data_IF_401334147777
#
_entry.id   IF_401334147777
#
_cell.length_a   1.000
_cell.length_b   1.000
_cell.length_c   1.000
_cell.angle_alpha   90.00
_cell.angle_beta   90.00
_cell.angle_gamma   90.00
#
_symmetry.space_group_name_H-M   'P 1'
#
loop_
_entity.id
_entity.type
_entity.pdbx_description
1 polymer ?
#
# COMPACT_ATOMS: atom_id res chain seq x y z
N UNK A 1 4.84 -14.26 -26.03
CA UNK A 1 6.01 -12.99 -25.62
C UNK A 1 5.89 -13.29 -24.25
N UNK A 2 7.59 -13.14 -23.91
CA UNK A 2 8.06 -13.03 -22.51
C UNK A 2 9.19 -12.51 -22.08
N UNK A 3 9.32 -11.24 -21.65
CA UNK A 3 10.77 -10.82 -21.38
C UNK A 3 11.76 -11.64 -20.46
N UNK A 4 12.20 -12.63 -20.87
CA UNK A 4 13.25 -13.15 -20.56
C UNK A 4 14.25 -12.85 -19.42
N UNK A 5 14.44 -11.78 -19.36
CA UNK A 5 15.63 -11.32 -18.96
C UNK A 5 15.05 -10.73 -17.24
N UNK A 6 13.81 -10.65 -17.15
CA UNK A 6 12.74 -10.26 -15.76
C UNK A 6 13.25 -11.08 -14.80
N UNK A 7 13.54 -9.88 -13.32
CA UNK A 7 13.68 -10.55 -12.39
C UNK A 7 12.53 -9.73 -11.50
N UNK A 8 11.59 -10.80 -11.06
CA UNK A 8 10.14 -9.99 -10.42
C UNK A 8 10.28 -9.79 -9.43
N UNK A 9 9.72 -9.44 -8.27
CA UNK A 9 9.73 -8.65 -7.17
C UNK A 9 8.67 -9.66 -6.19
N UNK A 10 9.80 -9.72 -5.10
CA UNK A 10 9.03 -10.31 -4.22
C UNK A 10 8.36 -9.60 -2.60
N UNK A 11 7.14 -9.59 -3.08
CA UNK A 11 6.62 -8.40 -1.99
C UNK A 11 5.30 -9.36 -1.57
N UNK A 12 5.02 -8.19 0.03
CA UNK A 12 3.60 -8.63 0.49
C UNK A 12 2.35 -7.01 -0.33
N UNK A 13 2.93 -5.99 -0.50
CA UNK A 13 1.86 -5.17 -0.84
C UNK A 13 1.75 -4.74 -2.11
N UNK A 14 1.17 -4.42 -2.87
CA UNK A 14 0.59 -4.27 -4.57
C UNK A 14 1.49 -3.46 -5.33
N UNK A 15 1.38 -2.13 -5.05
CA UNK A 15 2.25 -1.25 -5.69
C UNK A 15 3.60 -1.43 -5.27
N UNK A 16 4.12 -1.58 -4.45
CA UNK A 16 5.62 -1.90 -4.39
C UNK A 16 5.80 -2.61 -4.49
N UNK A 17 5.08 -4.02 -4.86
CA UNK A 17 5.59 -5.43 -6.04
C UNK A 17 5.90 -5.17 -7.17
N UNK A 18 4.52 -4.34 -7.55
CA UNK A 18 4.66 -3.96 -8.88
C UNK A 18 5.89 -3.01 -9.77
N UNK A 19 5.83 -2.12 -8.50
CA UNK A 19 7.31 -0.82 -8.72
C UNK A 19 8.11 -1.58 -8.60
N UNK A 20 8.76 -2.46 -7.69
CA UNK A 20 10.05 -2.98 -7.25
C UNK A 20 10.12 -3.64 -8.41
N UNK A 21 9.08 -4.79 -9.34
CA UNK A 21 9.39 -5.38 -10.28
C UNK A 21 9.76 -4.34 -11.35
N UNK A 22 9.69 -2.95 -11.76
CA UNK A 22 10.03 -2.23 -12.52
C UNK A 22 11.19 -1.48 -12.32
N UNK A 23 11.64 -1.28 -10.96
CA UNK A 23 13.20 -1.03 -10.73
C UNK A 23 14.01 -1.76 -10.76
N UNK A 24 13.63 -3.77 -10.79
CA UNK A 24 14.68 -4.31 -11.14
C UNK A 24 14.96 -4.22 -12.26
N UNK A 25 14.46 -4.21 -13.36
CA UNK A 25 14.54 -3.95 -14.30
C UNK A 25 15.53 -2.60 -14.88
N UNK A 26 15.52 -2.17 -14.12
CA UNK A 26 16.71 -0.73 -14.14
C UNK A 26 17.93 -1.00 -13.84
N UNK A 27 18.05 -2.43 -13.11
CA UNK A 27 19.07 -2.57 -12.00
C UNK A 27 18.91 -1.84 -10.72
N UNK A 28 17.73 -1.53 -9.91
CA UNK A 28 17.43 -0.84 -8.88
C UNK A 28 16.75 -1.38 -8.03
N UNK A 29 17.95 -2.39 -7.17
CA UNK A 29 17.44 -3.55 -6.17
C UNK A 29 17.37 -3.36 -4.87
N UNK A 30 16.33 -2.85 -4.08
CA UNK A 30 15.88 -2.84 -2.95
C UNK A 30 14.58 -3.17 -2.36
N UNK A 31 15.14 -2.97 -0.92
CA UNK A 31 14.08 -4.21 -0.04
C UNK A 31 12.26 -3.83 0.20
N UNK A 32 11.20 -4.73 -0.23
CA UNK A 32 10.00 -4.00 0.11
C UNK A 32 10.15 -2.49 1.22
N UNK A 33 10.33 -2.82 2.72
CA UNK A 33 10.31 -1.55 3.27
C UNK A 33 11.31 -0.65 2.91
N UNK A 34 12.45 -0.46 2.29
CA UNK A 34 12.61 0.61 1.62
C UNK A 34 12.15 1.12 0.50
N UNK A 35 11.34 0.97 -0.55
CA UNK A 35 10.76 0.72 -1.62
C UNK A 35 9.06 1.86 -0.28
N UNK A 36 8.81 1.43 0.34
CA UNK A 36 7.62 1.91 1.09
C UNK A 36 7.90 3.22 1.92
N UNK A 37 9.02 3.09 2.35
CA UNK A 37 9.45 4.43 3.26
C UNK A 37 10.05 5.29 2.34
N UNK A 38 10.72 5.12 0.73
CA UNK A 38 11.26 6.13 0.01
C UNK A 38 9.71 6.82 -0.76
N UNK A 39 9.10 5.61 -1.28
CA UNK A 39 7.17 5.96 -1.15
C UNK A 39 6.71 7.07 -0.33
N UNK A 40 7.11 7.42 0.69
CA UNK A 40 6.43 7.98 1.46
C UNK A 40 5.05 7.77 2.03
N UNK A 41 5.27 6.05 2.20
CA UNK A 41 4.28 5.28 2.83
C UNK A 41 3.21 5.32 4.03
N UNK A 42 4.15 5.26 4.92
CA UNK A 42 3.36 5.49 6.14
C UNK A 42 2.01 6.42 6.07
N UNK A 43 0.84 5.77 6.63
CA UNK A 43 -0.32 6.80 6.68
C UNK A 43 -1.25 6.63 7.41
N UNK A 44 -2.47 6.95 7.80
CA UNK A 44 -3.59 6.92 8.37
C UNK A 44 -4.93 7.58 7.38
N UNK A 45 -5.77 6.73 7.95
CA UNK A 45 -7.32 7.10 6.92
C UNK A 45 -8.01 6.37 7.98
N UNK A 46 -9.09 6.97 8.13
CA UNK A 46 -10.36 6.72 8.56
C UNK A 46 -11.62 7.26 7.68
N UNK A 47 -12.56 6.22 7.12
CA UNK A 47 -13.27 7.39 6.18
C UNK A 47 -14.67 6.41 6.34
N UNK A 48 -16.36 6.89 6.30
CA UNK A 48 -17.34 6.53 6.85
C UNK A 48 -18.21 7.58 5.95
N UNK A 49 -19.17 7.13 4.91
CA UNK A 49 -19.85 7.34 4.32
C UNK A 49 -21.66 7.20 4.04
N UNK A 50 -22.42 7.59 4.35
CA UNK A 50 -23.52 6.70 4.50
C UNK A 50 -23.67 6.06 3.39
N UNK A 51 -23.36 5.76 2.02
CA UNK A 51 -23.22 4.62 1.41
C UNK A 51 -22.67 3.78 1.37
N UNK A 52 -21.53 3.52 2.38
CA UNK A 52 -20.76 2.48 2.79
C UNK A 52 -21.47 1.61 3.63
N UNK A 53 -21.42 0.21 3.70
CA UNK A 53 -21.74 -0.52 4.60
C UNK A 53 -21.21 -1.12 6.28
N UNK A 54 -19.78 -0.12 6.02
CA UNK A 54 -19.20 -0.39 7.22
C UNK A 54 -17.98 1.05 7.11
N UNK A 55 -17.49 1.47 8.04
CA UNK A 55 -16.16 2.66 7.37
C UNK A 55 -15.10 1.85 7.00
N UNK A 56 -14.14 2.70 6.33
CA UNK A 56 -12.58 2.36 6.02
C UNK A 56 -11.71 2.73 6.86
N UNK A 57 -10.90 1.74 7.54
CA UNK A 57 -9.63 1.66 7.71
C UNK A 57 -8.46 1.80 6.99
N UNK A 58 -7.77 2.84 6.08
CA UNK A 58 -6.73 2.62 5.94
C UNK A 58 -5.15 2.97 6.37
N UNK A 59 -3.74 2.58 6.07
CA UNK A 59 -2.87 2.51 6.67
C UNK A 59 -1.76 3.07 5.80
N UNK A 60 -1.81 3.49 4.91
CA UNK A 60 -0.87 3.93 4.04
C UNK A 60 -1.48 5.73 3.27
N UNK A 61 -0.30 6.29 2.74
CA UNK A 61 -1.00 7.01 1.74
C UNK A 61 -1.89 7.03 0.71
N UNK A 62 -2.31 7.86 -0.33
CA UNK A 62 -3.11 7.33 -0.70
C UNK A 62 -2.71 6.81 -2.38
N UNK A 63 -3.52 5.82 -2.91
CA UNK A 63 -2.62 4.88 -4.41
C UNK A 63 -2.29 5.77 -5.50
N UNK A 64 -0.95 5.63 -5.91
CA UNK A 64 -0.69 6.25 -7.17
C UNK A 64 0.52 7.22 -6.43
N UNK A 65 0.53 7.53 -5.67
CA UNK A 65 1.16 8.99 -4.95
C UNK A 65 2.61 8.01 -4.28
N UNK A 66 2.52 6.67 -3.80
CA UNK A 66 3.85 5.98 -3.06
C UNK A 66 4.74 6.00 -4.39
N UNK A 67 3.95 5.29 -5.41
CA UNK A 67 5.14 5.05 -6.68
C UNK A 67 5.37 6.64 -7.40
N UNK A 68 4.59 7.32 -6.95
CA UNK A 68 5.70 8.86 -7.53
C UNK A 68 6.23 9.33 -6.29
N UNK A 69 6.56 9.12 -5.20
CA UNK A 69 7.16 9.52 -4.42
C UNK A 69 8.46 8.62 -4.53
N UNK A 70 8.48 7.45 -4.78
CA UNK A 70 9.68 6.54 -4.73
C UNK A 70 10.37 7.37 -6.38
N UNK A 71 9.90 7.51 -7.20
CA UNK A 71 10.28 7.98 -8.63
C UNK A 71 10.91 9.45 -8.53
N UNK A 72 9.97 10.13 -7.49
CA UNK A 72 11.22 11.32 -7.38
C UNK A 72 12.17 11.37 -6.59
N UNK A 73 12.13 10.47 -5.49
CA UNK A 73 12.93 10.19 -4.40
C UNK A 73 14.48 9.86 -5.11
N UNK A 74 14.23 8.75 -6.06
CA UNK A 74 15.36 7.92 -7.10
C UNK A 74 15.49 8.52 -8.07
N UNK A 75 15.03 10.24 -8.44
CA UNK A 75 15.41 10.60 -9.97
C UNK A 75 15.32 9.75 -10.89
N UNK A 76 13.66 9.29 -11.10
CA UNK A 76 13.17 8.78 -12.03
C UNK A 76 12.49 8.95 -12.42
N UNK A 77 12.34 8.94 -14.17
CA UNK A 77 11.00 9.27 -14.92
C UNK A 77 9.88 8.55 -14.44
N UNK A 78 8.55 8.85 -14.12
CA UNK A 78 7.71 8.44 -14.15
C UNK A 78 6.57 8.40 -15.11
N UNK A 79 6.21 8.04 -15.88
CA UNK A 79 5.43 7.73 -17.21
C UNK A 79 3.89 7.28 -16.85
N UNK A 80 3.10 7.76 -16.89
CA UNK A 80 1.43 7.34 -15.98
C UNK A 80 0.76 7.97 -17.51
N UNK A 81 -0.02 6.54 -17.97
CA UNK A 81 -0.83 6.84 -19.19
C UNK A 81 -2.22 6.51 -19.18
N UNK A 82 -3.19 6.96 -19.65
CA UNK A 82 -4.47 6.26 -19.54
C UNK A 82 -5.52 7.01 -20.31
N UNK A 83 -6.13 5.67 -20.82
CA UNK A 83 -7.22 5.91 -22.11
C UNK A 83 -8.52 5.33 -21.62
N UNK A 84 -9.59 5.83 -21.95
CA UNK A 84 -10.69 5.15 -22.17
C UNK A 84 -11.49 3.66 -22.72
N UNK A 85 -10.67 3.69 -24.01
CA UNK A 85 -10.50 2.92 -25.42
C UNK A 85 -9.40 1.16 -24.77
N UNK A 86 -10.11 0.17 -24.30
CA UNK A 86 -9.46 -1.04 -23.74
C UNK A 86 -8.89 -1.44 -24.90
N UNK A 87 -8.80 -1.20 -26.18
CA UNK A 87 -7.78 -1.60 -27.28
C UNK A 87 -6.38 -1.08 -27.75
N UNK A 88 -6.82 0.69 -27.01
CA UNK A 88 -5.57 1.05 -27.37
C UNK A 88 -4.78 0.96 -26.23
N UNK A 89 -5.33 1.04 -24.80
CA UNK A 89 -4.89 0.69 -24.05
C UNK A 89 -3.70 -0.63 -23.87
N UNK A 90 -3.83 -2.10 -24.27
CA UNK A 90 -3.86 -2.89 -24.32
C UNK A 90 -2.35 -2.67 -25.72
N UNK A 91 -2.89 -2.00 -26.70
CA UNK A 91 -1.94 -1.83 -28.33
C UNK A 91 -0.82 -1.26 -27.25
N UNK A 92 -0.83 -0.18 -26.33
CA UNK A 92 0.28 0.40 -25.90
C UNK A 92 0.93 0.14 -25.14
N UNK A 93 0.46 -0.95 -24.24
CA UNK A 93 1.40 -2.15 -23.17
C UNK A 93 2.07 -3.18 -23.91
N UNK A 94 1.18 -3.71 -25.10
CA UNK A 94 1.71 -4.69 -25.93
C UNK A 94 2.94 -4.12 -26.41
N UNK A 95 2.97 -3.13 -27.06
CA UNK A 95 4.25 -2.14 -27.79
C UNK A 95 5.29 -1.95 -26.38
N UNK A 96 5.73 -1.94 -25.53
CA UNK A 96 6.19 -1.94 -24.36
C UNK A 96 6.84 -2.93 -24.29
N UNK A 97 6.26 -3.90 -23.99
CA UNK A 97 6.36 -5.40 -23.56
C UNK A 97 7.15 -5.94 -24.87
N UNK A 98 6.85 -5.77 -26.22
CA UNK A 98 7.42 -6.12 -27.19
C UNK A 98 8.76 -5.71 -27.40
N UNK A 99 9.27 -4.67 -26.89
CA UNK A 99 10.57 -3.74 -26.52
C UNK A 99 11.65 -4.40 -25.02
N UNK A 100 10.89 -5.21 -24.61
CA UNK A 100 11.43 -5.71 -23.87
C UNK A 100 11.13 -5.06 -22.53
N UNK A 101 10.41 -4.09 -22.21
CA UNK A 101 9.80 -3.34 -20.90
C UNK A 101 8.55 -3.68 -20.13
N UNK A 102 8.57 -4.59 -18.56
CA UNK A 102 7.80 -4.80 -18.28
C UNK A 102 7.08 -3.07 -17.73
N UNK A 103 5.47 -3.82 -17.77
CA UNK A 103 4.78 -2.47 -17.00
C UNK A 103 4.11 -2.48 -15.99
N UNK A 104 3.82 -1.47 -15.40
CA UNK A 104 2.91 -1.39 -14.20
C UNK A 104 1.17 -1.21 -14.25
N UNK A 105 0.82 -1.92 -14.01
CA UNK A 105 -0.44 -1.46 -14.55
C UNK A 105 -1.62 -1.42 -12.96
N UNK A 106 -2.59 -0.75 -12.93
CA UNK A 106 -3.94 -0.59 -12.22
C UNK A 106 -5.22 -1.29 -12.55
N UNK A 107 -5.29 -1.80 -11.60
CA UNK A 107 -6.37 -2.68 -11.77
C UNK A 107 -7.59 -3.19 -10.90
N UNK A 108 -8.86 -3.58 -11.00
CA UNK A 108 -9.51 -4.58 -10.11
C UNK A 108 -9.40 -5.53 -10.63
N UNK A 109 -8.72 -6.08 -8.53
CA UNK A 109 -8.41 -7.22 -8.34
C UNK A 109 -9.92 -8.39 -8.47
N UNK A 110 -10.69 -8.19 -8.80
CA UNK A 110 -12.41 -9.13 -8.63
C UNK A 110 -12.10 -9.80 -10.02
N UNK A 111 -11.93 -8.97 -10.80
CA UNK A 111 -12.17 -9.66 -12.62
C UNK A 111 -10.42 -11.11 -12.40
N UNK A 112 -9.70 -10.76 -11.61
CA UNK A 112 -8.34 -11.63 -11.86
C UNK A 112 -8.54 -13.13 -11.81
N UNK A 113 -8.19 -13.67 -12.41
CA UNK A 113 -8.70 -15.36 -12.41
C UNK A 113 -7.64 -16.08 -11.28
N UNK A 114 -6.67 -15.63 -10.88
CA UNK A 114 -5.56 -16.35 -10.25
C UNK A 114 -6.40 -15.95 -8.27
N UNK A 115 -7.22 -14.72 -8.42
CA UNK A 115 -7.55 -14.46 -7.06
C UNK A 115 -8.67 -15.70 -6.53
N UNK A 116 -8.16 -16.02 -5.15
CA UNK A 116 -9.27 -17.30 -4.88
C UNK A 116 -10.05 -16.82 -4.39
N UNK A 117 -10.23 -15.45 -3.71
CA UNK A 117 -11.40 -14.92 -3.00
C UNK A 117 -11.54 -13.47 -3.24
N UNK A 118 -12.09 -13.44 -5.16
CA UNK A 118 -12.32 -11.68 -5.04
C UNK A 118 -13.16 -11.25 -4.72
N UNK A 119 -12.71 -10.30 -4.98
CA UNK A 119 -13.63 -8.63 -4.18
C UNK A 119 -13.59 -7.37 -4.86
N UNK A 120 -14.25 -6.55 -5.34
CA UNK A 120 -14.27 -5.30 -6.22
C UNK A 120 -13.09 -4.95 -5.31
N UNK A 121 -12.35 -3.99 -5.91
CA UNK A 121 -10.76 -3.31 -5.34
C UNK A 121 -10.11 -2.98 -6.74
N UNK A 122 -10.53 -1.99 -7.15
CA UNK A 122 -9.97 -1.08 -8.53
C UNK A 122 -8.55 -0.11 -7.87
N UNK A 123 -8.18 -0.16 -7.03
CA UNK A 123 -6.72 0.21 -6.65
C UNK A 123 -5.86 -0.66 -6.09
N UNK A 124 -5.66 -1.75 -7.14
CA UNK A 124 -4.56 -3.10 -6.97
C UNK A 124 -3.14 -2.89 -7.85
N UNK A 125 -2.51 -3.06 -7.94
CA UNK A 125 -1.23 -3.00 -8.99
C UNK A 125 -0.47 -4.42 -8.96
N UNK A 126 -0.22 -4.58 -10.19
CA UNK A 126 0.58 -5.88 -10.82
C UNK A 126 1.45 -4.94 -11.78
N UNK A 127 2.72 -6.03 -12.23
CA UNK A 127 3.36 -5.71 -13.47
C UNK A 127 3.24 -6.77 -14.11
N UNK A 128 3.05 -6.24 -15.70
CA UNK A 128 2.84 -7.75 -16.96
C UNK A 128 4.40 -7.46 -17.68
N UNK A 129 4.25 -8.79 -17.91
CA UNK A 129 6.07 -9.09 -18.45
C UNK A 129 5.63 -9.92 -19.45
N UNK A 130 4.25 -10.18 -19.70
CA UNK A 130 4.39 -11.18 -21.16
C UNK A 130 3.13 -11.08 -21.31
N UNK A 131 3.03 -11.63 -22.26
CA UNK A 131 1.67 -12.32 -23.16
C UNK A 131 1.55 -13.65 -23.95
N UNK A 132 0.53 -14.05 -24.21
CA UNK A 132 0.35 -14.80 -25.62
C UNK A 132 -1.19 -14.57 -26.20
N UNK A 133 -0.77 -15.30 -27.07
CA UNK A 133 -2.58 -15.78 -27.54
C UNK A 133 -3.47 -15.07 -26.98
N UNK A 134 -3.88 -15.80 -25.51
CA UNK A 134 -5.08 -16.21 -24.82
C UNK A 134 -4.90 -15.06 -23.29
N UNK A 135 -3.68 -15.16 -22.76
CA UNK A 135 -3.07 -14.82 -21.85
C UNK A 135 -2.42 -13.51 -21.45
N UNK A 136 -2.29 -12.83 -20.61
CA UNK A 136 -1.09 -12.33 -20.02
C UNK A 136 -0.63 -12.73 -18.81
N UNK A 137 1.27 -12.50 -18.54
CA UNK A 137 1.66 -13.16 -17.54
C UNK A 137 2.04 -11.76 -16.48
N UNK A 138 1.76 -12.13 -15.46
CA UNK A 138 2.00 -10.63 -14.47
C UNK A 138 2.96 -11.14 -13.33
N UNK A 139 3.53 -10.21 -12.38
CA UNK A 139 4.40 -10.40 -11.46
C UNK A 139 3.03 -9.65 -10.38
N UNK A 140 2.56 -10.04 -9.19
CA UNK A 140 1.50 -9.70 -8.35
C UNK A 140 2.15 -10.38 -6.96
N UNK A 141 1.70 -9.57 -5.87
CA UNK A 141 2.15 -10.08 -4.49
C UNK A 141 2.15 -11.51 -4.14
N UNK A 142 3.16 -11.94 -3.31
CA UNK A 142 3.43 -13.08 -2.87
C UNK A 142 2.83 -13.68 -2.14
N UNK A 143 1.29 -13.40 -1.82
CA UNK A 143 -0.09 -14.48 -1.32
C UNK A 143 -0.68 -14.39 -2.39
N UNK A 144 -0.24 -14.36 -3.55
CA UNK A 144 -1.25 -14.25 -5.38
C UNK A 144 -0.26 -15.45 -5.83
N UNK A 145 0.88 -15.66 -5.56
CA UNK A 145 1.83 -16.50 -6.08
C UNK A 145 2.87 -16.31 -6.85
N UNK A 146 3.34 -14.30 -6.71
CA UNK A 146 4.17 -14.08 -7.30
C UNK A 146 3.74 -13.87 -8.70
N UNK A 147 4.67 -14.82 -9.45
CA UNK A 147 4.69 -14.89 -10.74
C UNK A 147 3.18 -15.32 -11.37
N UNK A 148 2.32 -14.89 -11.88
CA UNK A 148 1.07 -15.56 -12.29
C UNK A 148 0.44 -15.01 -13.89
N UNK A 149 -0.61 -16.02 -13.99
CA UNK A 149 -1.51 -15.67 -15.46
C UNK A 149 -2.97 -15.21 -15.07
N UNK A 150 -3.37 -14.71 -15.87
CA UNK A 150 -5.16 -14.07 -16.33
C UNK A 150 -4.86 -14.47 -17.53
N UNK A 151 -6.28 -14.55 -18.45
CA UNK A 151 -6.76 -14.49 -19.84
C UNK A 151 -7.04 -13.30 -20.20
N UNK A 152 -6.21 -12.52 -20.99
CA UNK A 152 -6.44 -11.43 -22.14
C UNK A 152 -7.78 -10.75 -21.44
N UNK A 153 -9.04 -11.04 -22.17
CA UNK A 153 -10.17 -10.63 -21.77
C UNK A 153 -10.40 -10.46 -20.37
N UNK A 154 -9.98 -11.03 -18.82
CA UNK A 154 -10.08 -10.81 -17.60
C UNK A 154 -9.03 -9.97 -17.54
N UNK A 155 -7.89 -9.41 -17.98
CA UNK A 155 -6.79 -8.39 -18.18
C UNK A 155 -7.96 -6.85 -18.90
N UNK A 156 -8.73 -7.01 -19.57
CA UNK A 156 -9.58 -6.19 -20.21
C UNK A 156 -10.31 -5.38 -19.38
N UNK A 157 -11.10 -6.97 -18.58
CA UNK A 157 -11.99 -6.15 -17.45
C UNK A 157 -11.86 -5.37 -16.26
N UNK A 158 -10.51 -6.05 -15.73
CA UNK A 158 -9.88 -6.07 -14.54
C UNK A 158 -9.30 -3.64 -14.91
N UNK A 159 -9.10 -3.90 -15.80
CA UNK A 159 -8.49 -2.41 -16.47
C UNK A 159 -9.92 -1.35 -16.82
N UNK A 160 -10.84 -1.76 -16.79
CA UNK A 160 -11.62 -1.47 -17.73
C UNK A 160 -12.65 -1.05 -16.89
N UNK A 161 -12.88 -1.28 -15.43
CA UNK A 161 -14.22 -1.39 -14.11
C UNK A 161 -14.33 -0.03 -13.87
N UNK A 162 -15.19 0.14 -13.76
CA UNK A 162 -15.66 1.46 -13.59
C UNK A 162 -16.05 2.02 -11.63
N UNK A 163 -16.43 2.78 -11.07
CA UNK A 163 -16.50 2.89 -9.37
C UNK A 163 -15.12 3.53 -8.92
N UNK A 164 -15.73 3.69 -7.11
CA UNK A 164 -14.75 4.18 -6.06
C UNK A 164 -12.94 3.32 -6.66
N UNK A 165 -12.07 4.28 -6.69
CA UNK A 165 -10.49 4.49 -6.90
C UNK A 165 -9.78 3.56 -8.11
N UNK A 166 -10.92 3.80 -9.16
CA UNK A 166 -10.89 3.21 -10.82
C UNK A 166 -9.93 4.20 -11.13
N UNK A 167 -9.55 3.64 -12.37
CA UNK A 167 -8.35 4.69 -13.45
C UNK A 167 -8.79 3.67 -14.53
N UNK A 168 -8.68 4.41 -15.67
CA UNK A 168 -9.03 4.76 -17.16
C UNK A 168 -7.84 3.80 -17.89
N UNK A 169 -7.78 2.24 -17.62
CA UNK A 169 -6.70 1.73 -18.31
C UNK A 169 -5.49 2.03 -18.05
N UNK A 170 -5.14 2.95 -16.93
CA UNK A 170 -4.00 3.27 -16.62
C UNK A 170 -2.80 1.94 -16.81
N UNK A 171 -2.14 2.83 -17.14
CA UNK A 171 -0.67 1.34 -17.01
C UNK A 171 0.36 2.77 -16.46
N UNK A 172 1.81 2.32 -16.47
CA UNK A 172 2.90 3.19 -15.83
C UNK A 172 4.33 2.91 -16.10
N UNK A 173 5.08 3.53 -16.60
CA UNK A 173 6.58 2.78 -16.87
C UNK A 173 7.74 4.19 -15.88
N UNK A 174 9.02 3.18 -15.30
CA UNK A 174 9.83 3.85 -14.77
C UNK A 174 11.18 3.89 -15.92
N UNK A 175 11.79 4.89 -16.11
CA UNK A 175 13.05 5.19 -17.02
C UNK A 175 14.11 5.86 -15.91
N UNK A 176 15.08 5.54 -16.15
CA UNK A 176 16.53 6.19 -15.55
C UNK A 176 16.30 7.52 -16.33
N UNK A 177 16.77 9.09 -15.95
CA UNK A 177 16.76 10.40 -16.01
C UNK A 177 17.89 10.77 -16.90
N UNK A 178 19.20 9.88 -16.48
CA UNK A 178 20.35 10.03 -16.69
C UNK A 178 21.28 10.64 -15.43
N UNK A 179 20.11 10.95 -14.26
CA UNK A 179 20.84 11.55 -13.22
C UNK A 179 21.03 10.61 -12.14
N UNK A 180 22.04 10.06 -11.23
CA UNK A 180 21.94 9.07 -10.49
C UNK A 180 21.27 9.75 -9.12
N UNK A 181 20.61 9.21 -8.41
CA UNK A 181 20.29 8.95 -7.06
C UNK A 181 21.16 8.74 -5.96
N UNK A 182 21.46 9.71 -5.21
CA UNK A 182 21.97 9.55 -3.55
C UNK A 182 20.55 9.24 -2.79
N UNK A 183 21.10 7.36 -2.19
CA UNK A 183 19.78 6.77 -1.13
C UNK A 183 20.25 7.73 -0.17
N UNK A 184 21.34 7.58 0.75
CA UNK A 184 21.05 8.45 1.79
C UNK A 184 20.27 9.79 1.86
N UNK A 185 20.72 10.32 0.93
CA UNK A 185 19.47 11.48 1.19
C UNK A 185 18.64 11.43 0.64
N UNK A 186 17.57 10.41 -0.08
CA UNK A 186 16.92 10.29 -0.88
C UNK A 186 16.06 9.54 0.63
N UNK A 187 16.65 8.67 1.79
CA UNK A 187 15.60 8.45 2.63
C UNK A 187 15.63 9.32 3.84
N UNK A 188 16.59 10.19 4.44
CA UNK A 188 16.35 11.32 5.21
C UNK A 188 15.29 12.19 4.29
N UNK A 189 15.18 12.53 3.03
CA UNK A 189 13.93 13.51 2.09
C UNK A 189 12.71 12.40 2.76
N UNK A 190 12.50 11.64 2.42
CA UNK A 190 11.48 10.84 2.30
C UNK A 190 10.44 10.96 3.84
N UNK A 191 11.55 10.34 4.54
CA UNK A 191 11.06 10.33 5.73
C UNK A 191 11.05 11.86 6.63
N UNK A 192 11.71 12.64 6.58
CA UNK A 192 10.77 14.36 6.62
C UNK A 192 9.82 14.72 6.44
N UNK A 193 10.01 14.41 4.52
CA UNK A 193 8.32 14.22 3.74
C UNK A 193 7.21 13.86 4.92
N UNK A 194 7.12 12.86 4.81
CA UNK A 194 6.23 11.53 5.24
C UNK A 194 5.87 12.08 6.91
N UNK A 195 7.28 12.57 7.72
CA UNK A 195 6.39 12.78 9.01
C UNK A 195 6.11 14.17 9.14
N UNK A 196 6.16 15.21 7.78
CA UNK A 196 5.73 16.54 8.53
C UNK A 196 4.60 16.29 7.69
N UNK A 197 4.19 15.58 6.63
CA UNK A 197 2.71 15.29 6.39
C UNK A 197 1.82 14.99 7.10
N UNK A 198 2.58 14.22 8.07
CA UNK A 198 1.92 12.81 9.11
C UNK A 198 1.01 13.47 10.29
N UNK A 199 2.05 14.38 10.43
CA UNK A 199 1.71 15.07 11.25
C UNK A 199 1.10 16.95 10.98
N UNK A 200 0.90 17.34 10.07
CA UNK A 200 -0.15 17.92 9.20
C UNK A 200 -1.31 17.77 8.80
N UNK A 201 -1.99 16.87 9.23
CA UNK A 201 -2.72 16.66 8.33
C UNK A 201 -4.14 17.72 7.77
N UNK A 202 -4.49 17.40 6.56
CA UNK A 202 -5.39 18.60 5.88
C UNK A 202 -6.90 18.64 6.68
N UNK A 203 -7.31 17.32 7.15
CA UNK A 203 -8.86 16.90 7.94
C UNK A 203 -8.30 16.34 9.10
N UNK A 204 -9.44 15.83 9.95
CA UNK A 204 -9.26 15.04 11.39
C UNK A 204 -9.64 13.81 11.11
N UNK A 205 -10.02 12.87 9.93
CA UNK A 205 -9.73 11.85 9.38
C UNK A 205 -8.01 11.25 9.30
N UNK A 206 -7.26 11.57 9.22
CA UNK A 206 -5.98 11.47 8.42
C UNK A 206 -5.00 11.67 9.93
N UNK A 207 -3.56 10.52 8.97
CA UNK A 207 -2.72 10.61 10.17
C UNK A 207 -2.91 10.29 11.89
N UNK A 208 -2.78 10.91 12.90
CA UNK A 208 -2.22 10.86 14.36
C UNK A 208 -3.66 11.51 14.53
N UNK A 209 -4.32 12.03 13.77
CA UNK A 209 -5.90 12.94 14.56
C UNK A 209 -6.82 11.50 13.76
N UNK A 210 -6.49 11.37 12.77
CA UNK A 210 -7.39 10.46 12.32
C UNK A 210 -7.77 9.10 13.22
N UNK A 211 -6.63 8.66 13.84
CA UNK A 211 -6.54 7.26 15.08
C UNK A 211 -7.44 8.01 16.14
N UNK A 212 -7.12 9.31 16.39
CA UNK A 212 -7.89 9.63 17.98
C UNK A 212 -8.68 9.63 17.56
N UNK A 213 -9.34 10.37 15.87
CA UNK A 213 -11.51 10.01 15.97
C UNK A 213 -11.69 8.63 15.76
N UNK A 214 -10.91 7.50 15.18
CA UNK A 214 -11.41 5.97 15.06
C UNK A 214 -11.85 6.29 16.19
N UNK A 215 -10.55 5.93 17.45
CA UNK A 215 -11.02 5.58 18.73
C UNK A 215 -12.40 5.84 19.27
N UNK A 216 -13.16 6.65 19.15
CA UNK A 216 -14.56 6.98 19.24
C UNK A 216 -15.24 6.84 18.53
N UNK A 217 -14.91 6.57 16.85
CA UNK A 217 -16.30 6.57 15.95
C UNK A 217 -16.06 4.89 16.42
N UNK A 218 -15.13 3.96 16.27
CA UNK A 218 -15.48 2.42 16.69
C UNK A 218 -16.56 2.30 17.44
N UNK A 219 -16.86 2.72 18.67
CA UNK A 219 -17.86 2.59 19.63
C UNK A 219 -18.94 2.59 19.00
N UNK A 220 -19.56 3.80 18.13
CA UNK A 220 -20.55 4.16 17.58
C UNK A 220 -20.62 3.09 16.05
N UNK A 221 -19.16 2.57 15.15
CA UNK A 221 -19.85 2.02 14.61
C UNK A 221 -20.33 0.71 15.43
N UNK A 222 -19.87 -0.19 16.32
CA UNK A 222 -20.52 -1.21 16.73
C UNK A 222 -21.68 -1.04 17.20
N UNK A 223 -22.27 -0.34 17.48
CA UNK A 223 -23.62 0.04 18.03
C UNK A 223 -24.84 0.16 16.99
N UNK A 224 -24.05 0.64 15.78
CA UNK A 224 -24.71 0.80 14.65
C UNK A 224 -24.88 -0.11 13.82
N UNK A 225 -24.02 -1.18 13.84
CA UNK A 225 -23.61 -2.65 12.97
C UNK A 225 -24.77 -2.93 12.62
N UNK A 226 -25.05 -2.89 11.23
CA UNK A 226 -26.09 -4.45 10.94
C UNK A 226 -25.21 -5.49 11.09
N UNK A 227 -24.18 -5.54 11.32
CA UNK A 227 -23.26 -7.00 10.92
C UNK A 227 -22.25 -7.02 11.33
N UNK A 228 -22.15 -7.01 13.02
CA UNK A 228 -20.91 -6.51 14.02
C UNK A 228 -19.82 -7.73 13.62
N UNK A 229 -20.24 -9.23 13.17
CA UNK A 229 -19.11 -10.04 12.81
C UNK A 229 -18.40 -9.73 11.24
N UNK A 230 -19.17 -9.80 10.56
CA UNK A 230 -18.01 -9.24 9.21
C UNK A 230 -17.35 -8.13 9.17
N UNK A 231 -17.89 -7.04 9.57
CA UNK A 231 -17.43 -5.84 9.40
C UNK A 231 -16.63 -5.48 10.46
N UNK A 232 -16.49 -6.39 11.84
CA UNK A 232 -14.85 -5.87 12.52
C UNK A 232 -14.04 -6.98 12.51
N UNK A 233 -14.31 -8.17 11.74
CA UNK A 233 -13.78 -9.43 11.47
C UNK A 233 -12.75 -9.41 10.00
N UNK A 234 -13.56 -8.54 8.96
CA UNK A 234 -13.17 -7.96 8.11
C UNK A 234 -12.11 -6.82 8.19
N UNK A 235 -12.20 -6.09 8.96
CA UNK A 235 -11.30 -5.07 9.48
C UNK A 235 -10.39 -5.16 9.96
N UNK A 236 -10.36 -6.23 10.92
CA UNK A 236 -9.07 -6.88 11.50
C UNK A 236 -8.31 -7.47 10.62
N UNK A 237 -9.23 -8.56 9.82
CA UNK A 237 -8.01 -9.53 8.69
C UNK A 237 -7.51 -8.31 7.06
N UNK A 238 -8.26 -6.94 7.29
CA UNK A 238 -7.46 -6.12 6.37
C UNK A 238 -6.22 -5.18 7.28
N UNK A 239 -6.25 -5.18 8.13
CA UNK A 239 -5.27 -4.58 9.35
C UNK A 239 -4.02 -5.91 9.31
N UNK A 240 -3.83 -7.02 9.25
CA UNK A 240 -3.12 -7.86 9.60
C UNK A 240 -2.94 -8.54 7.96
N UNK A 241 -3.15 -8.18 6.88
CA UNK A 241 -3.27 -9.07 5.71
C UNK A 241 -3.85 -8.05 4.82
N UNK A 242 -3.91 -8.72 3.71
CA UNK A 242 -4.23 -7.68 2.37
C UNK A 242 -3.31 -7.19 2.13
N UNK A 243 -2.06 -7.55 1.72
CA UNK A 243 -0.95 -6.43 1.43
C UNK A 243 -0.49 -5.27 2.24
N UNK A 244 -1.01 -5.51 3.42
CA UNK A 244 -0.07 -4.73 4.57
C UNK A 244 1.18 -4.91 5.23
N UNK A 245 1.95 -5.85 4.79
CA UNK A 245 2.67 -6.39 6.20
C UNK A 245 2.26 -6.61 7.17
N UNK A 246 1.10 -6.43 7.73
CA UNK A 246 0.86 -6.48 9.04
C UNK A 246 0.87 -5.29 9.68
N UNK A 247 -0.06 -5.26 11.22
CA UNK A 247 -0.07 -4.02 11.97
C UNK A 247 -0.23 -3.12 10.93
N UNK A 248 -1.03 -2.67 10.01
CA UNK A 248 -1.67 -1.66 9.24
C UNK A 248 -0.46 -1.50 8.63
N UNK A 249 0.76 -1.77 7.84
CA UNK A 249 1.65 -0.78 7.30
C UNK A 249 3.02 -0.90 8.59
N UNK A 250 2.77 -1.01 9.67
CA UNK A 250 3.33 -0.56 10.74
C UNK A 250 4.91 -1.22 11.15
N UNK A 251 4.49 -2.48 10.45
CA UNK A 251 6.22 -3.61 10.15
C UNK A 251 6.50 -3.16 9.29
N UNK A 252 6.43 -2.21 7.89
CA UNK A 252 7.02 -2.02 7.00
C UNK A 252 7.99 -0.97 7.15
N UNK A 253 7.35 0.16 7.78
CA UNK A 253 7.78 1.47 8.16
C UNK A 253 8.89 1.16 9.24
N UNK A 254 8.42 0.25 10.32
CA UNK A 254 9.42 0.36 11.32
C UNK A 254 10.53 -0.25 10.62
N UNK A 255 10.57 -1.27 9.88
CA UNK A 255 11.69 -2.47 9.21
C UNK A 255 12.74 -1.32 8.24
N UNK A 256 11.92 -0.56 7.73
CA UNK A 256 12.58 0.72 6.91
C UNK A 256 13.04 1.52 7.14
N UNK A 257 12.76 2.05 9.14
CA UNK A 257 13.82 2.58 9.73
C UNK A 257 14.87 2.38 10.58
N UNK A 258 14.78 1.00 10.26
CA UNK A 258 16.11 -0.28 10.45
C UNK A 258 17.14 -0.09 9.76
N UNK A 259 16.56 -0.62 8.57
CA UNK A 259 17.51 -0.73 7.45
C UNK A 259 18.25 0.71 7.50
N UNK A 260 17.42 2.37 7.62
CA UNK A 260 17.79 3.47 7.09
C UNK A 260 18.91 3.73 8.70
N UNK A 261 18.96 3.32 9.52
CA UNK A 261 19.80 3.36 10.59
C UNK A 261 20.73 2.70 9.93
N UNK A 262 20.55 1.47 9.75
CA UNK A 262 21.97 0.49 9.72
C UNK A 262 23.01 1.18 8.56
N UNK A 263 22.12 1.61 7.75
CA UNK A 263 22.72 2.26 6.57
C UNK A 263 23.29 4.20 7.18
N UNK A 264 22.82 4.67 7.65
CA UNK A 264 22.97 6.18 8.18
C UNK A 264 23.71 6.49 9.44
N UNK A 265 23.08 5.56 10.89
CA UNK A 265 23.84 5.62 11.68
C UNK A 265 23.70 6.65 12.75
N UNK A 266 22.32 6.88 12.58
CA UNK A 266 21.76 8.31 12.82
C UNK A 266 20.86 7.42 13.90
N UNK A 267 21.14 8.42 15.27
CA UNK A 267 20.45 7.67 16.66
C UNK A 267 18.62 7.83 16.48
N UNK A 268 17.98 8.83 15.72
CA UNK A 268 17.18 9.26 16.36
C UNK A 268 15.98 8.34 14.69
N UNK A 269 16.86 7.42 14.15
CA UNK A 269 16.03 6.43 13.49
C UNK A 269 16.21 5.56 14.26
N UNK A 270 16.78 4.84 15.12
CA UNK A 270 17.05 3.97 16.05
C UNK A 270 15.90 4.05 17.19
N UNK A 271 15.36 4.96 17.33
CA UNK A 271 14.53 5.08 18.65
C UNK A 271 13.43 5.39 17.57
N UNK A 272 13.05 5.56 16.62
CA UNK A 272 11.61 5.61 15.44
C UNK A 272 11.77 4.44 15.42
N UNK A 273 13.19 3.36 14.87
CA UNK A 273 12.34 2.02 14.90
C UNK A 273 12.40 1.52 16.32
N UNK A 274 12.81 1.61 17.11
CA UNK A 274 12.04 0.91 18.84
C UNK A 274 10.67 1.58 18.86
N UNK A 275 10.41 2.68 18.73
CA UNK A 275 8.98 3.29 19.12
C UNK A 275 7.99 2.33 18.02
N UNK A 276 8.35 2.25 16.35
CA UNK A 276 7.17 1.54 15.47
C UNK A 276 7.37 0.17 15.84
N UNK A 277 8.33 -0.56 16.64
CA UNK A 277 8.26 -1.97 17.22
C UNK A 277 7.17 -2.11 18.31
N UNK A 278 7.02 -0.71 19.02
CA UNK A 278 5.88 -0.77 19.83
C UNK A 278 4.56 -0.13 19.27
N UNK A 279 4.48 0.38 18.79
CA UNK A 279 3.59 0.85 17.77
C UNK A 279 2.71 -0.42 16.88
N UNK A 280 3.53 -1.18 16.60
CA UNK A 280 3.00 -2.26 15.36
C UNK A 280 2.15 -2.99 16.28
N UNK A 281 2.78 -3.32 17.34
CA UNK A 281 2.32 -4.43 18.72
C UNK A 281 0.66 -4.02 18.80
N UNK A 282 0.63 -2.53 19.27
CA UNK A 282 -0.23 -2.29 19.43
C UNK A 282 -1.39 -2.32 18.51
N UNK A 283 -0.93 -2.07 17.17
CA UNK A 283 -1.91 -2.18 15.95
C UNK A 283 -2.55 -3.29 15.78
N UNK A 284 -1.22 -4.91 16.12
CA UNK A 284 -1.91 -6.02 16.19
C UNK A 284 -2.74 -6.25 17.45
N UNK A 285 -3.05 -5.77 18.65
CA UNK A 285 -3.59 -6.17 19.50
C UNK A 285 -4.81 -4.89 19.82
N UNK A 286 -5.11 -4.01 18.36
CA UNK A 286 -6.32 -3.51 17.84
C UNK A 286 -6.97 -4.76 17.44
N UNK A 287 -6.16 -5.14 15.72
CA UNK A 287 -6.92 -6.16 15.16
C UNK A 287 -7.47 -7.01 15.50
N UNK A 288 -6.74 -8.03 16.94
CA UNK A 288 -7.40 -9.29 17.57
C UNK A 288 -8.32 -8.65 18.26
N UNK A 289 -8.39 -7.29 19.35
CA UNK A 289 -9.77 -6.83 19.87
C UNK A 289 -10.57 -7.08 18.50
N UNK A 290 -10.71 -6.18 17.39
CA UNK A 290 -11.75 -6.32 16.58
C UNK A 290 -12.37 -7.86 16.50
N UNK A 291 -11.33 -8.67 16.33
CA UNK A 291 -11.47 -10.31 16.08
C UNK A 291 -12.31 -10.90 16.89
N UNK A 292 -12.09 -10.48 18.24
CA UNK A 292 -12.67 -10.73 19.86
C UNK A 292 -14.09 -10.23 19.56
N UNK A 293 -14.18 -9.22 19.18
CA UNK A 293 -15.45 -8.34 19.08
C UNK A 293 -16.19 -9.06 17.75
N UNK A 294 -15.66 -9.04 16.98
CA UNK A 294 -16.34 -9.99 15.91
C UNK A 294 -17.33 -11.32 16.44
N UNK A 295 -16.58 -12.17 17.33
CA UNK A 295 -16.85 -13.34 17.57
C UNK A 295 -17.77 -13.33 18.60
N UNK A 296 -17.83 -12.07 20.35
CA UNK A 296 -18.42 -11.81 20.57
C UNK A 296 -19.54 -11.39 20.69
N UNK A 297 -19.35 -10.42 19.94
CA UNK A 297 -20.36 -9.01 20.08
C UNK A 297 -20.63 -8.71 21.33
N UNK A 298 -19.48 -8.77 21.68
CA UNK A 298 -19.28 -8.07 23.36
C UNK A 298 -18.48 -6.63 23.46
N UNK A 299 -19.40 -5.38 23.36
CA UNK A 299 -18.49 -4.05 23.36
C UNK A 299 -17.24 -3.62 24.20
N UNK A 300 -17.36 -4.26 25.25
CA UNK A 300 -16.07 -4.37 25.80
C UNK A 300 -14.54 -4.48 25.24
N UNK A 301 -14.58 -5.33 24.17
CA UNK A 301 -13.45 -5.18 23.19
C UNK A 301 -12.88 -3.95 22.77
N UNK A 302 -13.93 -3.86 22.23
CA UNK A 302 -14.03 -2.41 21.39
C UNK A 302 -13.86 -1.21 22.45
N UNK A 303 -14.20 -1.26 23.49
CA UNK A 303 -13.70 -0.14 23.92
C UNK A 303 -12.27 -0.33 24.84
N UNK A 304 -11.52 -1.46 24.82
CA UNK A 304 -10.34 -1.49 24.80
C UNK A 304 -9.57 -1.43 23.77
N UNK A 305 -9.95 -1.35 22.88
CA UNK A 305 -9.62 -1.36 21.47
C UNK A 305 -9.41 0.46 20.95
N UNK A 306 -10.46 1.39 21.68
CA UNK A 306 -10.39 2.49 21.64
C UNK A 306 -9.32 3.07 22.83
N UNK A 307 -8.92 2.91 23.69
CA UNK A 307 -7.71 3.06 24.84
C UNK A 307 -6.46 3.10 24.19
N UNK A 308 -6.57 1.91 23.50
CA UNK A 308 -5.23 1.70 22.32
C UNK A 308 -4.90 2.50 21.70
N UNK A 309 -6.08 2.87 20.78
CA UNK A 309 -6.02 3.74 19.78
C UNK A 309 -5.73 5.26 19.85
N UNK A 310 -6.03 5.45 21.40
CA UNK A 310 -5.66 7.28 21.84
C UNK A 310 -3.88 6.75 21.96
N UNK A 311 -3.89 6.04 22.72
CA UNK A 311 -2.38 5.53 23.29
C UNK A 311 -1.43 5.34 21.32
N UNK A 312 -2.07 4.59 20.90
CA UNK A 312 -1.14 4.75 19.19
C UNK A 312 -1.20 5.95 18.54
N UNK A 313 -2.33 7.26 18.66
CA UNK A 313 -2.33 8.62 18.24
C UNK A 313 -1.47 8.83 18.82
N UNK A 314 -1.05 9.29 20.31
CA UNK A 314 0.48 9.75 20.69
C UNK A 314 1.72 9.77 20.70
N UNK A 315 1.44 8.19 20.64
CA UNK A 315 3.02 7.66 20.22
C UNK A 315 3.59 7.81 19.19
N UNK A 316 2.66 8.08 17.84
CA UNK A 316 2.79 8.00 16.18
C UNK A 316 2.85 9.66 16.51
N UNK A 317 2.05 10.36 16.43
CA UNK A 317 2.33 11.74 17.03
C UNK A 317 3.77 12.22 17.00
N UNK A 318 4.22 11.59 18.68
CA UNK A 318 5.45 11.92 19.10
C UNK A 318 6.71 11.56 18.34
N UNK A 319 6.59 10.38 17.49
CA UNK A 319 7.60 9.60 16.85
C UNK A 319 7.75 10.33 15.28
N UNK A 320 6.68 10.57 14.92
CA UNK A 320 6.43 11.78 13.49
C UNK A 320 6.88 12.97 13.98
N UNK A 321 6.85 13.65 14.99
CA UNK A 321 7.01 15.01 15.63
C UNK A 321 8.72 14.71 15.59
N UNK A 322 9.37 13.84 16.12
CA UNK A 322 10.98 13.61 16.39
C UNK A 322 11.47 13.32 14.94
N UNK A 323 11.25 12.21 14.30
CA UNK A 323 11.50 12.10 12.63
C UNK A 323 11.40 12.93 12.10
N UNK A 324 10.43 14.22 11.89
CA UNK A 324 10.32 15.49 11.10
C UNK A 324 11.71 16.27 11.43
N UNK A 325 12.42 16.33 12.63
CA UNK A 325 13.47 16.97 12.89
C UNK A 325 14.91 15.97 12.28
N UNK A 326 14.93 15.00 11.92
CA UNK A 326 16.03 14.37 10.92
C UNK A 326 16.86 15.38 10.15
#
# INVERSE_FOLDING_TARGET
MKIETLKPFNGQHCETTATGTLLNQLDIELSEPMLFGLGEGLGFIFWKMKSMDFPFVGGRIKPDLLTQNIAKNLNLELTIKETASPQKAWDSVKELIDKGQAVGLKLDCFHLQYFSKPFHFAGHYAAIYGYDKDNAFLVDTEQQGGQVKTSLNSLALARAEKGPMTSKNLYYTLNKTGHEFDLKTAILTAIRNNATDYINPPITNIGYKGILKTSTEIIEWFKTSKDIENDFKTSAMLMEKAGTGGALFRNLYRDFLNESHQLLKIDKLKAGHEAFTEIAALWTAVSQLFEMASETKDIKYIHQASEILKTISDKEKKTMEMLATI
#
